data_IF_728850391210
#
_entry.id   IF_728850391210
#
_cell.length_a   1.000
_cell.length_b   1.000
_cell.length_c   1.000
_cell.angle_alpha   90.00
_cell.angle_beta   90.00
_cell.angle_gamma   90.00
#
_symmetry.space_group_name_H-M   'P 1'
#
loop_
_entity.id
_entity.type
_entity.pdbx_description
1 polymer ?
#
# COMPACT_ATOMS: atom_id res chain seq x y z
N UNK A 1 2.19 2.74 0.94
CA UNK A 1 0.83 1.99 1.79
C UNK A 1 0.78 2.75 3.05
N UNK A 2 0.50 1.93 4.18
CA UNK A 2 -0.28 3.03 5.15
C UNK A 2 0.88 1.74 6.42
N UNK A 3 1.31 0.97 5.84
CA UNK A 3 1.88 -0.39 6.66
C UNK A 3 1.56 -1.25 7.40
N UNK A 4 1.66 -2.07 7.98
CA UNK A 4 1.40 -3.10 8.84
C UNK A 4 0.62 -3.11 10.32
N UNK A 5 -1.41 -2.55 10.15
CA UNK A 5 -1.92 -2.39 10.70
C UNK A 5 -2.64 -3.45 11.20
N UNK A 6 -3.03 -3.97 12.25
CA UNK A 6 -4.13 -4.82 12.88
C UNK A 6 -5.36 -4.11 12.54
N UNK A 7 -6.38 -4.73 11.91
CA UNK A 7 -7.35 -3.63 11.89
C UNK A 7 -8.65 -4.62 11.58
N UNK A 8 -9.72 -4.41 11.22
CA UNK A 8 -10.57 -5.78 10.89
C UNK A 8 -10.54 -6.03 9.80
N UNK A 9 -9.41 -6.12 8.84
CA UNK A 9 -8.96 -7.09 7.67
C UNK A 9 -8.60 -8.53 8.15
N UNK A 10 -8.09 -8.36 9.28
CA UNK A 10 -7.65 -10.13 9.54
C UNK A 10 -8.64 -10.65 10.76
N UNK A 11 -10.05 -9.99 10.37
CA UNK A 11 -11.06 -10.69 11.34
C UNK A 11 -11.41 -12.31 10.88
N UNK A 12 -10.87 -12.88 10.18
CA UNK A 12 -11.13 -14.26 9.33
C UNK A 12 -9.65 -14.89 9.35
N UNK A 13 -8.35 -14.35 9.72
CA UNK A 13 -7.91 -15.29 10.16
C UNK A 13 -7.30 -16.11 11.74
N UNK A 14 -7.16 -17.09 11.51
CA UNK A 14 -6.91 -17.42 13.07
C UNK A 14 -6.25 -16.94 13.43
N UNK A 15 -6.14 -17.67 14.88
CA UNK A 15 -5.61 -16.97 16.32
C UNK A 15 -4.54 -17.51 16.25
N UNK A 16 -3.45 -18.66 15.40
CA UNK A 16 -2.60 -19.07 15.90
C UNK A 16 -1.62 -18.27 14.75
N UNK A 17 -2.15 -18.13 13.37
CA UNK A 17 -1.17 -17.53 12.63
C UNK A 17 -1.34 -15.86 12.81
N UNK A 18 -2.28 -15.56 13.42
CA UNK A 18 -2.30 -13.83 14.05
C UNK A 18 -0.90 -13.83 15.21
N UNK A 19 -0.86 -14.62 15.74
CA UNK A 19 0.14 -14.71 16.96
C UNK A 19 1.55 -15.01 16.25
N UNK A 20 1.31 -15.78 15.39
CA UNK A 20 2.44 -16.21 14.65
C UNK A 20 3.04 -14.56 14.01
N UNK A 21 2.51 -14.06 13.10
CA UNK A 21 2.38 -12.67 12.26
C UNK A 21 2.92 -11.78 13.68
N UNK A 22 1.98 -11.11 14.38
CA UNK A 22 2.21 -10.58 15.62
C UNK A 22 3.60 -10.64 16.14
N UNK A 23 4.53 -11.99 16.33
CA UNK A 23 5.34 -11.91 16.91
C UNK A 23 6.74 -11.93 15.77
N UNK A 24 6.65 -11.85 14.94
CA UNK A 24 7.42 -11.80 13.61
C UNK A 24 8.20 -10.37 13.52
N UNK A 25 10.08 -10.78 13.40
CA UNK A 25 10.30 -9.35 12.72
C UNK A 25 10.05 -8.54 11.79
N UNK A 26 9.11 -9.13 10.71
CA UNK A 26 8.77 -7.67 10.24
C UNK A 26 7.52 -7.26 10.95
N UNK A 27 6.61 -7.77 12.03
CA UNK A 27 5.65 -7.01 13.05
C UNK A 27 6.43 -6.06 13.84
N UNK A 28 7.33 -6.09 14.85
CA UNK A 28 8.33 -5.82 15.04
C UNK A 28 8.46 -4.55 14.40
N UNK A 29 9.25 -4.40 13.25
CA UNK A 29 10.28 -3.43 12.24
C UNK A 29 8.73 -2.76 11.57
N UNK A 30 8.15 -2.54 11.14
CA UNK A 30 7.04 -2.12 10.13
C UNK A 30 5.58 -2.64 10.94
N UNK A 31 4.88 -2.64 12.17
CA UNK A 31 3.87 -2.72 12.63
C UNK A 31 3.68 -1.10 13.39
N UNK A 32 2.21 -0.49 13.04
CA UNK A 32 1.96 0.61 13.46
C UNK A 32 0.73 0.34 13.55
N UNK A 33 0.54 1.76 14.67
CA UNK A 33 -0.98 2.18 15.34
C UNK A 33 -1.71 2.58 14.00
N UNK A 34 -3.33 2.35 14.54
CA UNK A 34 -4.00 3.06 13.04
C UNK A 34 -3.50 4.51 13.08
N UNK A 35 -3.47 5.50 13.81
CA UNK A 35 -3.21 6.65 13.95
C UNK A 35 -2.17 6.79 12.87
N UNK A 36 -0.78 5.77 13.17
CA UNK A 36 0.58 5.53 12.67
C UNK A 36 0.09 6.07 11.09
N UNK A 37 -0.57 4.93 10.94
CA UNK A 37 -1.40 4.54 9.56
C UNK A 37 -1.93 5.39 8.61
N UNK A 38 -2.50 5.95 9.47
CA UNK A 38 -3.40 7.30 8.62
C UNK A 38 -2.53 8.12 7.82
N UNK A 39 -1.35 8.26 8.70
CA UNK A 39 -0.71 9.29 8.73
C UNK A 39 -0.34 9.47 6.90
N UNK A 40 -0.18 8.03 6.46
CA UNK A 40 0.68 8.57 4.92
C UNK A 40 0.01 8.96 3.88
N UNK A 41 -1.72 8.71 4.36
CA UNK A 41 -2.91 9.07 3.84
C UNK A 41 -2.85 10.48 3.79
N UNK A 42 -3.32 10.93 4.94
CA UNK A 42 -3.17 12.57 5.42
C UNK A 42 -1.92 13.43 4.72
N UNK A 43 -0.71 13.07 4.40
CA UNK A 43 0.21 13.04 3.38
C UNK A 43 0.06 13.15 2.34
N UNK A 44 -0.21 12.46 1.54
CA UNK A 44 -1.20 12.19 0.31
C UNK A 44 -1.47 13.13 -0.27
N UNK A 45 -2.96 13.63 0.72
CA UNK A 45 -4.66 14.35 1.07
C UNK A 45 -4.02 15.92 0.91
N UNK A 46 -3.47 15.87 1.78
CA UNK A 46 -3.59 17.77 2.79
C UNK A 46 -1.83 18.24 2.73
N UNK A 47 -0.72 17.43 2.24
CA UNK A 47 0.57 17.72 2.27
C UNK A 47 0.48 19.06 0.70
N UNK A 48 0.97 19.76 1.01
CA UNK A 48 1.29 20.94 0.15
C UNK A 48 2.27 20.59 -0.89
N UNK A 49 3.20 19.77 -0.86
CA UNK A 49 4.95 18.93 -1.30
C UNK A 49 4.00 18.40 -2.27
N UNK A 50 2.32 17.66 -2.34
CA UNK A 50 2.06 17.17 -3.13
C UNK A 50 0.96 17.45 -3.78
N UNK A 51 0.79 18.81 -3.62
CA UNK A 51 -0.29 19.24 -4.72
C UNK A 51 0.33 19.40 -5.93
N UNK A 52 -0.54 18.82 -7.42
CA UNK A 52 -0.84 18.68 -8.56
C UNK A 52 0.06 17.72 -8.70
N UNK A 53 0.93 16.82 -7.75
CA UNK A 53 1.59 15.41 -8.21
C UNK A 53 0.79 14.45 -8.06
N UNK A 54 0.73 13.46 -9.00
CA UNK A 54 0.29 12.11 -9.49
C UNK A 54 1.20 11.06 -9.45
N UNK A 55 0.86 9.81 -10.12
CA UNK A 55 1.66 8.74 -10.21
C UNK A 55 2.46 8.32 -9.51
N UNK A 56 2.73 8.56 -8.69
CA UNK A 56 3.53 7.91 -7.53
C UNK A 56 2.98 7.71 -6.28
N UNK A 57 3.86 6.52 -5.42
CA UNK A 57 3.74 5.98 -4.63
C UNK A 57 4.24 6.16 -3.21
N UNK A 58 3.51 6.96 -2.15
CA UNK A 58 3.92 6.97 -0.87
C UNK A 58 4.07 6.02 0.26
N UNK A 59 4.89 5.98 0.88
CA UNK A 59 5.26 4.90 1.71
C UNK A 59 5.91 6.18 3.04
N UNK A 60 5.52 5.78 4.42
CA UNK A 60 5.90 5.95 5.78
C UNK A 60 6.34 7.75 5.34
N UNK A 61 4.93 8.28 4.98
CA UNK A 61 5.14 9.84 4.39
C UNK A 61 5.80 10.62 3.57
N UNK A 62 6.32 9.86 2.54
CA UNK A 62 7.57 9.94 1.58
C UNK A 62 7.05 8.83 0.33
N UNK A 63 7.99 9.70 -0.92
CA UNK A 63 7.85 8.65 -1.89
C UNK A 63 8.55 7.36 -2.22
N UNK A 64 8.24 5.94 -2.32
CA UNK A 64 8.97 5.09 -1.78
C UNK A 64 9.96 4.80 -3.15
N UNK A 65 10.88 4.71 -2.72
CA UNK A 65 11.53 3.51 -3.99
C UNK A 65 11.26 2.29 -4.53
N UNK A 66 12.16 1.92 -5.44
CA UNK A 66 12.24 0.19 -5.64
C UNK A 66 12.58 -0.54 -4.26
N UNK A 67 11.38 -1.56 -4.65
CA UNK A 67 11.76 -3.09 -3.55
C UNK A 67 13.68 -2.98 -2.89
N UNK A 68 13.80 -2.86 -2.22
CA UNK A 68 15.24 -3.42 -2.14
C UNK A 68 15.47 -4.80 -2.52
N UNK A 69 16.92 -5.18 -3.25
CA UNK A 69 17.46 -6.52 -3.39
C UNK A 69 17.48 -7.27 -1.82
N UNK A 70 16.64 -8.41 -2.52
CA UNK A 70 15.91 -9.36 -1.09
C UNK A 70 15.29 -8.78 0.14
N UNK A 71 14.79 -7.74 -0.40
CA UNK A 71 13.14 -6.96 0.37
C UNK A 71 12.02 -7.63 0.31
N UNK A 72 11.11 -7.74 1.34
CA UNK A 72 9.93 -8.19 1.38
C UNK A 72 8.96 -7.00 0.75
N UNK A 73 7.71 -7.88 0.13
CA UNK A 73 6.51 -6.97 -0.21
C UNK A 73 6.17 -6.12 0.88
N UNK A 74 6.42 -5.66 1.63
CA UNK A 74 5.92 -5.24 3.46
C UNK A 74 6.96 -3.45 2.42
N UNK A 75 7.63 -3.51 2.13
CA UNK A 75 8.63 -1.92 1.61
C UNK A 75 8.78 -1.59 -0.15
N UNK A 76 8.58 -0.57 -0.60
CA UNK A 76 8.81 0.04 -1.88
C UNK A 76 8.13 -0.21 -2.71
N UNK A 77 7.92 0.16 -4.16
CA UNK A 77 7.30 -0.45 -5.32
C UNK A 77 8.24 -1.38 -5.96
N UNK A 78 7.24 -2.14 -6.17
CA UNK A 78 7.26 -2.99 -7.12
C UNK A 78 7.62 -3.02 -8.76
N UNK A 79 8.38 -3.89 -9.25
CA UNK A 79 8.98 -3.41 -10.82
C UNK A 79 8.12 -3.38 -11.47
N UNK A 80 6.84 -3.54 -11.61
CA UNK A 80 5.78 -3.49 -12.05
C UNK A 80 4.65 -3.04 -11.71
N UNK A 81 5.16 -2.29 -10.82
CA UNK A 81 3.86 -0.90 -10.30
C UNK A 81 3.32 -0.01 -10.85
N UNK A 82 4.57 0.74 -11.83
CA UNK A 82 4.24 0.87 -13.22
C UNK A 82 4.35 0.66 -14.66
N UNK A 83 3.43 0.65 -15.17
CA UNK A 83 3.23 -0.08 -16.33
C UNK A 83 1.66 -0.01 -17.25
N UNK A 84 1.96 1.46 -17.78
CA UNK A 84 1.56 2.06 -18.73
C UNK A 84 0.34 1.18 -19.91
N UNK A 85 0.73 0.02 -20.15
CA UNK A 85 -0.12 -0.66 -20.72
C UNK A 85 -0.75 -1.72 -20.15
N UNK A 86 -0.54 -1.87 -19.01
CA UNK A 86 -1.02 -3.20 -18.13
C UNK A 86 -2.63 -2.00 -17.71
N UNK A 87 -1.86 -0.94 -17.05
CA UNK A 87 -2.98 0.38 -16.41
C UNK A 87 -4.30 0.61 -17.72
N UNK A 88 -3.54 0.68 -18.87
CA UNK A 88 -4.83 0.90 -19.44
C UNK A 88 -5.63 -0.04 -19.97
N UNK A 89 -5.32 -1.28 -20.12
CA UNK A 89 -5.66 -2.65 -20.06
C UNK A 89 -6.66 -2.97 -19.06
N UNK A 90 -6.46 -2.89 -17.92
CA UNK A 90 -7.28 -3.42 -16.45
C UNK A 90 -8.28 -2.00 -16.85
N UNK A 91 -7.81 -0.99 -16.87
CA UNK A 91 -8.96 0.27 -16.40
C UNK A 91 -10.36 -0.16 -17.77
N UNK A 92 -9.85 0.02 -18.98
CA UNK A 92 -10.75 -0.45 -19.94
C UNK A 92 -11.80 -1.61 -19.87
N UNK A 93 -10.99 -3.45 -19.15
CA UNK A 93 -11.69 -3.98 -18.50
C UNK A 93 -12.44 -3.43 -17.34
N UNK A 94 -12.62 -2.85 -16.02
CA UNK A 94 -12.73 -2.35 -15.32
C UNK A 94 -14.21 -1.68 -15.09
N UNK A 95 -14.11 -0.96 -16.57
CA UNK A 95 -15.20 -0.19 -17.10
C UNK A 95 -16.21 -0.61 -17.47
N UNK A 96 -15.73 -1.72 -18.61
CA UNK A 96 -16.79 -2.69 -19.40
C UNK A 96 -17.29 -3.72 -18.32
N UNK A 97 -16.42 -4.44 -17.52
CA UNK A 97 -17.34 -4.78 -15.91
C UNK A 97 -18.33 -4.70 -15.33
N UNK A 98 -18.18 -2.98 -15.25
CA UNK A 98 -19.48 -2.16 -14.27
C UNK A 98 -19.95 -1.55 -15.36
N UNK A 99 -20.22 -1.81 -16.41
CA UNK A 99 -21.33 -1.18 -17.63
C UNK A 99 -21.10 0.27 -17.22
N UNK A 100 -19.60 1.00 -17.09
CA UNK A 100 -19.48 2.26 -17.80
C UNK A 100 -18.77 2.89 -18.79
N UNK A 101 -18.77 4.18 -19.20
CA UNK A 101 -18.57 4.64 -20.17
C UNK A 101 -16.92 5.26 -19.82
N UNK A 102 -16.00 5.42 -20.98
CA UNK A 102 -15.12 6.67 -20.25
C UNK A 102 -15.52 7.44 -19.93
#
# INVERSE_FOLDING_TARGET
MPGGIATGLQRHVDSETLKQWGSSEPAKKYGKSPAQGATTTMTAAVGKEWEGKGGVYLEDCQEAGPIPEGGTLAVGDAPHAFDPEGEKKLSALSLKMLNLSE
#
